data_IF_352936214039
#
_entry.id   IF_352936214039
#
_cell.length_a   1.000
_cell.length_b   1.000
_cell.length_c   1.000
_cell.angle_alpha   90.00
_cell.angle_beta   90.00
_cell.angle_gamma   90.00
#
_symmetry.space_group_name_H-M   'P 1'
#
loop_
_entity.id
_entity.type
_entity.pdbx_description
1 polymer ?
#
# COMPACT_ATOMS: atom_id res chain seq x y z
N UNK A 1 -24.29 -4.74 0.57
CA UNK A 1 -24.32 -3.35 1.95
C UNK A 1 -22.90 -3.06 2.92
N UNK A 2 -22.54 -4.36 4.10
CA UNK A 2 -21.95 -4.20 4.65
C UNK A 2 -20.31 -3.73 4.20
N UNK A 3 -20.18 -4.03 2.94
CA UNK A 3 -18.72 -3.68 2.37
C UNK A 3 -18.17 -2.15 2.24
N UNK A 4 -19.46 -1.21 0.98
CA UNK A 4 -19.49 -0.18 1.02
C UNK A 4 -19.47 0.60 2.38
N UNK A 5 -20.03 0.27 3.08
CA UNK A 5 -19.92 0.88 4.52
C UNK A 5 -18.97 0.83 5.30
N UNK A 6 -17.92 -0.59 4.94
CA UNK A 6 -16.38 -0.03 5.27
C UNK A 6 -15.82 0.44 4.89
N UNK A 7 -15.56 0.69 3.71
CA UNK A 7 -15.00 1.54 2.46
C UNK A 7 -15.11 2.85 3.03
N UNK A 8 -15.90 2.93 2.79
CA UNK A 8 -16.92 4.57 3.58
C UNK A 8 -16.35 5.04 4.79
N UNK A 9 -16.21 4.13 5.67
CA UNK A 9 -15.97 4.09 7.17
C UNK A 9 -14.80 4.56 7.26
N UNK A 10 -13.83 3.61 7.37
CA UNK A 10 -12.68 3.26 7.00
C UNK A 10 -11.05 3.48 5.97
N UNK A 11 -11.88 3.85 4.90
CA UNK A 11 -10.95 3.56 3.96
C UNK A 11 -11.26 4.87 2.87
N UNK A 12 -12.28 5.17 2.88
CA UNK A 12 -12.86 6.53 2.25
C UNK A 12 -11.73 7.90 2.87
N UNK A 13 -11.15 8.20 1.73
CA UNK A 13 -10.22 9.91 2.86
C UNK A 13 -9.61 10.46 1.46
N UNK A 14 -9.78 11.84 1.52
CA UNK A 14 -9.17 13.04 0.40
C UNK A 14 -7.55 12.41 -0.07
N UNK A 15 -7.41 11.48 -1.31
CA UNK A 15 -6.62 12.04 -1.38
C UNK A 15 -5.68 13.27 -1.93
N UNK A 16 -4.05 12.87 -1.75
CA UNK A 16 -2.76 13.68 -2.25
C UNK A 16 -3.29 14.63 -3.75
N UNK A 17 -3.26 15.79 -3.63
CA UNK A 17 -3.53 16.39 -5.03
C UNK A 17 -2.64 15.92 -6.49
N UNK A 18 -1.87 15.31 -6.39
CA UNK A 18 -1.63 14.33 -7.47
C UNK A 18 -2.45 12.85 -7.85
N UNK A 19 -3.35 13.11 -7.16
CA UNK A 19 -4.46 11.73 -7.85
C UNK A 19 -5.71 12.38 -8.41
N UNK A 20 -5.86 12.11 -9.99
CA UNK A 20 -6.98 12.49 -10.22
C UNK A 20 -8.19 11.91 -10.06
N UNK A 21 -8.51 10.94 -9.87
CA UNK A 21 -9.57 10.30 -9.00
C UNK A 21 -9.40 8.84 -8.61
N UNK A 22 -9.67 8.93 -7.16
CA UNK A 22 -9.17 8.01 -5.69
C UNK A 22 -10.42 6.93 -5.53
N UNK A 23 -10.73 6.72 -4.22
CA UNK A 23 -11.40 5.96 -3.46
C UNK A 23 -12.86 6.50 -4.21
N UNK A 24 -14.20 5.97 -4.52
CA UNK A 24 -15.37 6.39 -4.72
C UNK A 24 -15.92 6.23 -5.80
N UNK A 25 -15.21 5.78 -6.97
CA UNK A 25 -15.32 4.91 -8.68
C UNK A 25 -15.39 3.71 -8.72
N UNK A 26 -15.49 3.23 -9.80
CA UNK A 26 -14.76 1.87 -10.31
C UNK A 26 -13.28 1.68 -10.04
N UNK A 27 -12.82 2.71 -11.15
CA UNK A 27 -11.16 2.71 -10.97
C UNK A 27 -11.03 4.07 -10.42
N UNK A 28 -9.88 3.92 -10.21
CA UNK A 28 -8.35 5.54 -9.73
C UNK A 28 -8.17 5.83 -11.21
N UNK A 29 -7.99 6.90 -11.37
CA UNK A 29 -6.95 8.11 -12.10
C UNK A 29 -5.61 8.74 -12.02
N UNK A 30 -4.87 8.57 -12.66
CA UNK A 30 -3.47 8.81 -12.23
C UNK A 30 -2.96 9.54 -13.68
N UNK A 31 -2.44 10.94 -13.69
CA UNK A 31 -2.34 11.25 -14.85
C UNK A 31 -0.41 11.09 -14.56
N UNK A 32 0.21 10.29 -15.36
CA UNK A 32 1.81 10.35 -14.93
C UNK A 32 2.46 11.37 -15.30
N UNK A 33 3.56 11.77 -14.59
CA UNK A 33 4.44 12.79 -14.90
C UNK A 33 5.17 12.83 -16.09
N UNK A 34 5.58 13.98 -16.80
CA UNK A 34 6.13 13.81 -17.87
C UNK A 34 7.37 13.23 -17.68
N UNK A 35 8.11 12.15 -18.17
CA UNK A 35 9.33 11.53 -17.97
C UNK A 35 9.77 10.84 -17.14
N UNK A 36 8.38 10.06 -16.69
CA UNK A 36 8.72 9.25 -15.42
C UNK A 36 8.64 8.17 -16.27
N UNK A 37 8.89 6.88 -15.43
CA UNK A 37 8.15 5.25 -15.22
C UNK A 37 7.53 5.41 -14.40
N UNK A 38 6.79 4.26 -14.28
CA UNK A 38 5.93 3.79 -13.27
C UNK A 38 6.61 2.45 -12.22
N UNK A 39 6.57 2.34 -11.49
CA UNK A 39 7.36 1.36 -10.55
C UNK A 39 5.72 0.27 -10.00
N UNK A 40 5.74 -0.54 -9.81
CA UNK A 40 4.60 -1.46 -9.45
C UNK A 40 5.19 -2.52 -8.79
N UNK A 41 4.62 -2.76 -7.35
CA UNK A 41 5.16 -3.86 -6.83
C UNK A 41 3.77 -4.29 -6.00
N UNK A 42 3.76 -5.90 -5.36
CA UNK A 42 2.85 -6.04 -4.67
C UNK A 42 2.97 -7.03 -3.74
N UNK A 43 2.88 -7.26 -2.09
CA UNK A 43 2.86 -7.98 -1.36
C UNK A 43 1.62 -8.14 -0.46
N UNK A 44 1.70 -9.53 -0.22
CA UNK A 44 0.42 -10.11 0.66
C UNK A 44 0.85 -10.38 1.67
N UNK A 45 0.56 -10.26 2.91
CA UNK A 45 0.41 -10.70 4.19
C UNK A 45 -0.79 -11.48 4.34
N UNK A 46 -0.79 -12.65 5.44
CA UNK A 46 -1.41 -13.57 5.77
C UNK A 46 -0.99 -13.97 7.62
N UNK A 47 -2.21 -13.32 8.11
CA UNK A 47 -2.15 -13.97 9.79
C UNK A 47 -1.62 -15.25 10.04
N UNK A 48 -0.70 -15.41 10.85
CA UNK A 48 -0.32 -16.60 11.22
C UNK A 48 0.70 -16.65 10.84
N UNK A 49 1.25 -16.21 9.34
CA UNK A 49 2.43 -16.49 8.48
C UNK A 49 3.27 -15.33 8.54
N UNK A 50 2.74 -13.73 7.93
CA UNK A 50 3.71 -13.19 8.10
C UNK A 50 3.59 -11.82 9.35
N UNK A 51 2.94 -12.39 10.21
CA UNK A 51 2.16 -11.98 11.53
C UNK A 51 1.78 -12.98 12.48
N UNK A 52 2.21 -12.16 13.74
CA UNK A 52 1.05 -13.50 14.76
C UNK A 52 -0.38 -12.71 14.72
N UNK A 53 -1.33 -13.99 15.41
CA UNK A 53 -2.46 -13.84 14.89
C UNK A 53 -2.82 -12.61 16.18
N UNK A 54 -2.05 -11.85 17.65
CA UNK A 54 -2.40 -11.05 18.15
C UNK A 54 -1.86 -10.09 18.41
N UNK A 55 -0.87 -9.99 16.69
CA UNK A 55 -0.17 -8.61 17.04
C UNK A 55 -1.71 -7.14 16.59
N UNK A 56 -1.27 -6.17 17.23
CA UNK A 56 -1.60 -5.21 16.63
C UNK A 56 -2.21 -4.70 15.78
N UNK A 57 -3.47 -4.12 15.58
CA UNK A 57 -4.01 -4.21 14.28
C UNK A 57 -3.45 -2.86 13.50
N UNK A 58 -2.99 -1.79 14.34
CA UNK A 58 -2.45 -0.71 14.24
C UNK A 58 -1.27 -0.81 13.42
N UNK A 59 -0.41 -1.39 14.11
CA UNK A 59 1.08 -2.39 13.45
C UNK A 59 1.18 -3.32 12.28
N UNK A 60 -0.14 -4.01 12.03
CA UNK A 60 -0.55 -4.35 10.78
C UNK A 60 -0.56 -3.63 9.50
N UNK A 61 -1.56 -2.98 10.07
CA UNK A 61 -1.74 -1.40 8.81
C UNK A 61 -0.67 -1.07 8.61
N UNK A 62 0.44 -0.54 9.59
CA UNK A 62 1.53 -0.01 9.07
C UNK A 62 2.57 -0.54 8.22
N UNK A 63 2.73 -2.07 9.07
CA UNK A 63 3.49 -2.90 8.19
C UNK A 63 2.90 -3.47 6.66
N UNK A 64 1.65 -3.35 6.55
CA UNK A 64 1.30 -3.69 4.88
C UNK A 64 1.51 -2.74 4.37
N UNK A 65 1.91 -1.12 4.38
CA UNK A 65 1.94 -0.54 3.63
C UNK A 65 3.61 -0.19 3.46
N UNK A 66 4.36 -0.54 4.42
CA UNK A 66 5.51 -0.10 4.59
C UNK A 66 6.57 -1.18 4.06
N UNK A 67 6.11 -2.48 3.99
CA UNK A 67 7.31 -3.71 2.98
C UNK A 67 6.81 -2.97 1.82
N UNK A 68 5.84 -2.77 1.00
CA UNK A 68 5.31 -2.12 -0.24
C UNK A 68 6.74 -1.11 -0.67
N UNK A 69 6.77 0.07 0.12
CA UNK A 69 7.08 1.53 -0.17
C UNK A 69 8.60 0.82 0.42
N UNK A 70 9.56 -0.25 0.58
CA UNK A 70 10.32 -0.36 0.78
C UNK A 70 10.80 -1.04 -0.89
N UNK A 71 9.88 -2.31 -1.77
CA UNK A 71 10.05 -2.42 -2.48
C UNK A 71 10.19 -1.47 -3.52
N UNK A 72 9.39 -0.37 -3.71
CA UNK A 72 9.43 1.31 -4.50
C UNK A 72 10.50 1.59 -3.83
N UNK A 73 11.08 2.08 -3.29
CA UNK A 73 12.25 2.84 -2.65
C UNK A 73 13.83 1.64 -3.44
N UNK A 74 13.65 0.56 -3.11
CA UNK A 74 14.46 -0.42 -3.95
C UNK A 74 14.68 -0.06 -5.52
N UNK A 75 13.98 0.00 -6.11
CA UNK A 75 14.03 0.90 -7.73
C UNK A 75 14.45 2.03 -7.57
N UNK A 76 14.59 2.62 -6.55
CA UNK A 76 15.23 4.40 -6.87
C UNK A 76 13.98 5.53 -6.76
N UNK A 77 12.66 4.91 -6.50
CA UNK A 77 11.23 5.68 -6.97
C UNK A 77 10.76 6.04 -5.69
N UNK A 78 9.85 7.06 -6.22
CA UNK A 78 9.17 7.88 -5.05
C UNK A 78 7.50 7.27 -5.27
N UNK A 79 7.17 6.60 -3.65
CA UNK A 79 6.06 5.97 -3.45
C UNK A 79 4.93 7.56 -3.91
N UNK A 80 3.92 7.15 -4.05
CA UNK A 80 2.58 7.83 -4.87
C UNK A 80 1.68 7.48 -3.96
N UNK A 81 0.98 6.74 -4.57
CA UNK A 81 -0.61 5.59 -4.45
C UNK A 81 0.20 4.14 -3.66
N UNK A 82 -1.50 3.73 -3.10
CA UNK A 82 -1.51 2.45 -2.95
C UNK A 82 -2.96 1.41 -3.27
N UNK A 83 -2.92 0.34 -3.77
CA UNK A 83 -4.12 -0.43 -3.92
C UNK A 83 -4.19 -1.05 -2.43
N UNK A 84 -5.50 -1.21 -2.16
CA UNK A 84 -5.70 -2.41 -0.37
C UNK A 84 -6.46 -3.43 -1.32
N UNK A 85 -6.75 -4.61 -1.17
CA UNK A 85 -6.97 -5.29 -0.90
C UNK A 85 -7.45 -6.19 -0.03
N UNK A 86 -8.50 -6.33 0.81
CA UNK A 86 -8.30 -6.45 2.63
C UNK A 86 -9.26 -8.09 1.99
N UNK A 87 -8.93 -9.43 2.95
CA UNK A 87 -10.02 -10.11 2.77
C UNK A 87 -10.02 -10.68 4.45
N UNK A 88 -11.42 -10.21 4.80
CA UNK A 88 -11.74 -10.22 6.49
C UNK A 88 -12.26 -11.83 7.13
N UNK A 89 -12.50 -12.39 7.94
CA UNK A 89 -12.61 -13.31 8.27
C UNK A 89 -14.44 -12.92 9.08
N UNK A 90 -14.32 -11.53 9.43
CA UNK A 90 -15.47 -11.25 10.14
C UNK A 90 -15.43 -9.74 10.00
N UNK A 91 -16.40 -8.96 10.17
CA UNK A 91 -16.05 -7.28 10.42
C UNK A 91 -15.77 -6.95 12.02
N UNK A 92 -15.05 -6.93 12.45
CA UNK A 92 -14.30 -6.11 13.75
C UNK A 92 -14.52 -4.48 13.45
N UNK A 93 -14.92 -3.59 14.33
CA UNK A 93 -14.93 -2.52 14.41
C UNK A 93 -13.50 -1.59 14.59
N UNK A 94 -13.45 -2.33 15.75
CA UNK A 94 -12.09 -2.05 16.74
C UNK A 94 -11.22 -2.28 16.36
N UNK A 95 -10.93 -3.64 15.39
CA UNK A 95 -9.97 -4.19 14.72
C UNK A 95 -9.62 -2.98 13.47
N UNK A 96 -10.44 -2.54 12.84
CA UNK A 96 -10.63 -2.00 11.08
C UNK A 96 -10.20 -0.86 11.51
N UNK A 97 -10.92 -0.01 12.86
CA UNK A 97 -10.02 1.10 13.51
C UNK A 97 -8.69 0.70 13.62
N UNK A 98 -8.04 -0.01 14.45
CA UNK A 98 -6.53 -0.09 14.45
C UNK A 98 -5.82 0.09 12.93
N UNK A 99 -6.46 -0.66 12.26
CA UNK A 99 -5.95 -0.85 11.21
C UNK A 99 -5.97 -0.21 10.17
N UNK A 100 -6.78 0.53 9.95
CA UNK A 100 -6.94 2.16 9.35
C UNK A 100 -5.98 2.80 9.29
N UNK A 101 -6.27 3.40 11.03
CA UNK A 101 -5.22 4.48 11.49
C UNK A 101 -3.99 4.09 11.26
N UNK A 102 -3.21 2.67 11.22
CA UNK A 102 -1.64 2.02 11.22
C UNK A 102 -1.61 2.54 9.76
N UNK A 103 -2.40 2.00 8.61
CA UNK A 103 -2.13 2.07 7.23
C UNK A 103 -1.98 3.48 7.04
N UNK A 104 -2.88 4.67 7.41
CA UNK A 104 -2.55 5.88 7.01
C UNK A 104 -1.85 6.81 7.79
N UNK A 105 -1.46 6.48 9.18
CA UNK A 105 0.31 7.01 9.23
C UNK A 105 1.26 6.27 8.89
N UNK A 106 1.49 5.27 7.99
CA UNK A 106 2.06 5.29 7.58
C UNK A 106 2.42 6.13 5.72
N UNK A 107 0.94 5.71 5.45
CA UNK A 107 0.61 6.59 3.93
C UNK A 107 0.88 7.99 4.01
N UNK A 108 0.56 8.54 5.31
CA UNK A 108 0.64 10.42 5.86
C UNK A 108 2.74 10.57 5.57
N UNK A 109 3.01 9.62 6.68
CA UNK A 109 4.33 9.80 7.10
C UNK A 109 5.33 9.60 5.74
N UNK A 110 4.53 9.22 4.14
CA UNK A 110 5.43 8.54 3.46
C UNK A 110 4.85 9.49 2.00
N UNK A 111 3.88 10.31 2.31
CA UNK A 111 3.06 11.27 1.68
C UNK A 111 2.46 10.77 0.54
N UNK A 112 1.54 9.19 0.68
CA UNK A 112 1.26 8.35 -0.28
C UNK A 112 -0.24 8.18 0.02
N UNK A 113 -1.39 8.46 -1.16
CA UNK A 113 -2.64 8.16 -0.80
C UNK A 113 -3.28 6.50 -0.85
N UNK A 114 -4.34 6.18 -0.17
CA UNK A 114 -4.49 5.12 -1.13
C UNK A 114 -6.17 5.39 -1.55
N UNK A 115 -5.55 4.59 -2.77
CA UNK A 115 -6.69 5.09 -3.69
C UNK A 115 -7.71 4.10 -4.73
N UNK A 116 -7.68 3.17 -3.97
CA UNK A 116 -8.76 1.95 -4.08
C UNK A 116 -8.59 0.73 -3.85
N UNK A 117 -8.97 0.16 -4.08
CA UNK A 117 -8.89 -1.79 -3.44
C UNK A 117 -10.23 -2.46 -3.29
N UNK A 118 -10.53 -3.19 -2.49
CA UNK A 118 -11.40 -4.24 -2.44
C UNK A 118 -11.29 -4.72 -0.87
N UNK A 119 -12.53 -5.25 -0.69
CA UNK A 119 -13.05 -5.65 0.77
C UNK A 119 -13.84 -6.47 0.80
N UNK A 120 -13.53 -7.94 0.79
CA UNK A 120 -13.81 -9.10 1.22
C UNK A 120 -14.16 -10.15 2.08
N UNK A 121 -15.37 -11.05 2.18
CA UNK A 121 -14.99 -12.04 3.26
C UNK A 121 -14.57 -13.43 2.83
N UNK A 122 -13.37 -13.91 4.06
CA UNK A 122 -12.26 -15.13 3.87
C UNK A 122 -12.35 -15.82 5.15
N UNK A 123 -12.42 -16.68 4.99
CA UNK A 123 -11.84 -17.90 6.03
C UNK A 123 -10.73 -17.10 6.71
N UNK A 124 -9.90 -16.40 5.94
CA UNK A 124 -8.32 -16.30 6.85
C UNK A 124 -8.19 -14.52 6.51
N UNK A 125 -8.06 -13.69 7.48
CA UNK A 125 -7.30 -12.44 7.70
C UNK A 125 -6.31 -12.43 6.75
N UNK A 126 -5.82 -11.98 5.53
CA UNK A 126 -5.30 -11.29 4.10
C UNK A 126 -5.53 -9.91 3.88
N UNK A 127 -4.01 -9.52 3.40
CA UNK A 127 -4.06 -8.45 2.99
C UNK A 127 -3.51 -8.15 1.52
N UNK A 128 -3.70 -8.24 0.69
CA UNK A 128 -2.62 -7.49 0.05
C UNK A 128 -2.47 -5.87 -0.62
N UNK A 129 -1.49 -5.15 -0.52
CA UNK A 129 -1.64 -4.28 -1.02
C UNK A 129 -0.29 -4.09 -2.26
N UNK A 130 -0.89 -3.29 -3.09
CA UNK A 130 0.15 -2.76 -4.84
C UNK A 130 0.19 -1.50 -4.41
N UNK A 131 1.60 -1.00 -4.10
CA UNK A 131 2.02 -0.06 -4.74
C UNK A 131 2.48 0.65 -5.51
N UNK A 132 2.42 2.44 -5.97
CA UNK A 132 2.75 2.65 -7.25
C UNK A 132 3.59 3.63 -7.50
N UNK A 133 4.88 3.91 -8.08
CA UNK A 133 5.99 5.07 -7.60
C UNK A 133 6.17 5.80 -8.73
N UNK A 134 6.51 6.41 -8.91
CA UNK A 134 7.33 7.33 -10.03
C UNK A 134 8.92 7.69 -10.04
N UNK A 135 9.79 6.77 -10.76
CA UNK A 135 11.29 7.00 -11.11
C UNK A 135 11.47 7.72 -12.79
N UNK A 136 12.32 9.05 -12.43
CA UNK A 136 12.78 9.25 -13.82
C UNK A 136 13.44 8.05 -14.75
N UNK A 137 12.60 8.27 -16.26
CA UNK A 137 13.02 7.40 -17.16
C UNK A 137 14.13 6.81 -17.83
N UNK A 138 14.74 5.68 -17.66
CA UNK A 138 15.94 5.19 -17.17
C UNK A 138 16.43 5.17 -16.28
N UNK A 139 16.30 5.49 -15.09
CA UNK A 139 16.78 5.96 -13.98
C UNK A 139 16.38 5.01 -12.38
N UNK A 140 15.50 3.93 -12.96
CA UNK A 140 14.95 2.63 -12.48
C UNK A 140 16.53 1.77 -12.04
N UNK A 141 16.68 1.51 -10.44
CA UNK A 141 17.69 0.87 -9.78
C UNK A 141 17.40 -0.72 -10.10
N UNK A 142 18.15 -1.39 -10.74
CA UNK A 142 17.97 -2.96 -10.99
C UNK A 142 18.97 -3.63 -10.26
N UNK A 143 17.99 -5.03 -9.99
CA UNK A 143 19.12 -6.37 -9.25
C UNK A 143 20.39 -6.51 -10.15
N UNK A 144 20.29 -6.46 -11.32
CA UNK A 144 21.62 -6.30 -12.04
C UNK A 144 22.51 -5.42 -12.21
N UNK A 145 22.47 -4.44 -12.18
CA UNK A 145 23.24 -3.02 -11.85
C UNK A 145 24.18 -2.84 -10.75
N UNK A 146 23.88 -3.67 -10.07
CA UNK A 146 25.39 -3.83 -9.59
C UNK A 146 26.60 -4.19 -9.91
N UNK A 147 27.58 -3.70 -9.31
CA UNK A 147 28.96 -3.82 -9.67
C UNK A 147 29.92 -3.80 -8.87
N UNK A 148 31.48 -4.42 -8.75
CA UNK A 148 32.29 -4.78 -8.13
C UNK A 148 32.82 -3.08 -7.68
N UNK A 149 33.02 -3.12 -6.24
CA UNK A 149 33.40 -1.22 -5.80
C UNK A 149 32.26 -0.93 -5.18
N UNK A 150 30.40 -1.51 -5.60
CA UNK A 150 29.43 -0.80 -4.65
C UNK A 150 29.37 -1.22 -3.58
N UNK A 151 28.93 -0.47 -2.54
CA UNK A 151 28.79 -0.61 -0.99
C UNK A 151 27.48 -1.16 -1.30
N UNK A 152 27.67 -2.43 0.02
CA UNK A 152 26.61 -3.28 0.29
C UNK A 152 26.12 -2.33 1.36
N UNK A 153 24.32 -2.35 1.46
CA UNK A 153 23.69 -1.56 2.71
C UNK A 153 22.69 -2.54 3.15
N UNK A 154 22.46 -2.27 4.08
CA UNK A 154 21.42 -3.13 4.65
C UNK A 154 20.33 -1.40 5.10
N UNK A 155 18.85 -1.35 5.33
CA UNK A 155 17.88 -0.61 5.38
C UNK A 155 17.10 -1.18 6.18
#
# INVERSE_FOLDING_TARGET
MAEFSIIDTYFNRPSYSSVDLGVGDDSALLTPPPQQQLVICADTLVAGRHFPLDTDPHAIGWKSVAVNLSDIAAMGAKPHSILLALSLPQIDHDWLKGFSQGLYDCCDQFGVSLIGGDTTQSPHLTISVTALGWVDTGKGVLRSGAQVGDYICVG
#
